data_IF_638709522722
#
_entry.id   IF_638709522722
#
_cell.length_a   1.000
_cell.length_b   1.000
_cell.length_c   1.000
_cell.angle_alpha   90.00
_cell.angle_beta   90.00
_cell.angle_gamma   90.00
#
_symmetry.space_group_name_H-M   'P 1'
#
loop_
_entity.id
_entity.type
_entity.pdbx_description
1 polymer ?
#
# COMPACT_ATOMS: atom_id res chain seq x y z
N UNK A 1 4.00 3.88 -16.02
CA UNK A 1 3.11 3.78 -15.45
C UNK A 1 3.50 4.96 -14.46
N UNK A 2 2.36 5.96 -13.96
CA UNK A 2 2.85 6.87 -13.28
C UNK A 2 3.04 6.39 -11.53
N UNK A 3 4.24 6.75 -11.42
CA UNK A 3 4.79 6.35 -10.18
C UNK A 3 4.02 6.77 -8.49
N UNK A 4 2.97 6.45 -7.80
CA UNK A 4 2.62 7.52 -7.11
C UNK A 4 3.50 7.68 -5.65
N UNK A 5 2.84 9.10 -5.42
CA UNK A 5 3.64 9.24 -4.15
C UNK A 5 5.32 9.79 -4.63
N UNK A 6 5.98 9.49 -6.03
CA UNK A 6 7.14 10.14 -6.22
C UNK A 6 7.82 11.52 -6.53
N UNK A 7 6.60 12.12 -6.80
CA UNK A 7 6.74 13.72 -6.74
C UNK A 7 7.03 13.69 -5.40
N UNK A 8 6.13 13.64 -4.52
CA UNK A 8 6.32 13.87 -2.98
C UNK A 8 7.81 13.40 -2.27
N UNK A 9 8.02 12.66 -2.38
CA UNK A 9 9.36 11.28 -1.85
C UNK A 9 10.51 12.01 -2.18
N UNK A 10 10.40 12.55 -3.47
CA UNK A 10 11.45 13.24 -4.19
C UNK A 10 11.81 14.67 -4.04
N UNK A 11 10.46 15.34 -3.92
CA UNK A 11 10.51 16.48 -3.40
C UNK A 11 11.01 16.92 -2.13
N UNK A 12 10.35 16.56 -1.40
CA UNK A 12 10.32 16.54 -0.23
C UNK A 12 11.83 15.44 1.06
N UNK A 13 12.49 15.15 -0.31
CA UNK A 13 13.70 14.35 0.41
C UNK A 13 13.32 13.27 1.60
N UNK A 14 11.61 12.62 1.29
CA UNK A 14 11.15 11.75 2.26
C UNK A 14 11.78 10.30 2.58
N UNK A 15 12.59 9.81 2.33
CA UNK A 15 13.70 8.73 2.33
C UNK A 15 13.67 8.45 4.02
N UNK A 16 13.67 9.43 4.95
CA UNK A 16 13.76 9.75 6.27
C UNK A 16 12.60 9.41 6.48
N UNK A 17 11.33 9.95 6.27
CA UNK A 17 10.12 9.17 6.91
C UNK A 17 9.58 8.40 7.08
N UNK A 18 10.20 7.01 5.70
CA UNK A 18 9.34 5.77 5.99
C UNK A 18 10.34 4.70 6.44
N UNK A 19 10.23 3.55 6.53
CA UNK A 19 10.77 2.73 6.61
C UNK A 19 12.17 2.08 5.81
N UNK A 20 13.79 2.54 6.69
CA UNK A 20 14.59 2.22 5.67
C UNK A 20 14.94 0.94 4.98
N UNK A 21 14.30 -0.13 5.73
CA UNK A 21 14.46 -1.34 4.97
C UNK A 21 13.63 -1.62 4.18
N UNK A 22 12.74 -0.86 4.00
CA UNK A 22 11.37 -0.91 2.91
C UNK A 22 12.33 0.13 1.89
N UNK A 23 12.79 0.93 2.07
CA UNK A 23 13.83 1.77 1.07
C UNK A 23 14.94 0.68 0.36
N UNK A 24 15.37 0.15 0.75
CA UNK A 24 16.45 -0.37 0.56
C UNK A 24 16.33 -1.46 0.11
N UNK A 25 15.24 -2.64 0.29
CA UNK A 25 14.77 -3.39 -0.62
C UNK A 25 14.26 -2.67 -1.56
N UNK A 26 13.22 -1.85 -1.92
CA UNK A 26 13.24 -1.36 -3.30
C UNK A 26 14.21 -0.82 -4.24
N UNK A 27 15.06 0.11 -3.50
CA UNK A 27 16.26 0.09 -4.15
C UNK A 27 17.16 -1.44 -4.79
N UNK A 28 16.93 -2.01 -3.83
CA UNK A 28 17.44 -4.00 -4.23
C UNK A 28 17.19 -4.38 -5.55
N UNK A 29 16.32 -4.22 -5.61
CA UNK A 29 14.24 -4.43 -6.30
C UNK A 29 14.62 -3.99 -7.78
N UNK A 30 14.97 -2.91 -7.78
CA UNK A 30 14.34 -1.91 -8.92
C UNK A 30 13.25 -0.89 -9.29
N UNK A 31 12.69 -1.43 -8.04
CA UNK A 31 11.46 -0.74 -7.60
C UNK A 31 11.26 0.60 -6.85
N UNK A 32 10.07 1.27 -7.22
CA UNK A 32 10.25 2.63 -6.08
C UNK A 32 10.50 2.85 -4.84
N UNK A 33 11.41 3.65 -4.06
CA UNK A 33 11.22 3.81 -2.94
C UNK A 33 9.90 4.66 -2.31
N UNK A 34 9.38 5.30 -3.71
CA UNK A 34 8.28 5.89 -3.06
C UNK A 34 7.12 5.12 -2.73
N UNK A 35 6.99 3.80 -2.60
CA UNK A 35 6.00 2.73 -2.40
C UNK A 35 6.13 2.49 -1.33
N UNK A 36 6.99 2.94 -0.06
CA UNK A 36 7.12 2.63 1.14
C UNK A 36 6.24 4.00 1.81
N UNK A 37 5.79 4.84 1.17
CA UNK A 37 4.94 5.35 1.48
C UNK A 37 3.37 4.23 1.83
N UNK A 38 3.05 3.41 1.07
CA UNK A 38 1.57 2.74 1.60
C UNK A 38 2.08 1.53 2.21
N UNK A 39 0.84 1.08 3.04
CA UNK A 39 1.27 0.20 4.15
C UNK A 39 1.27 -1.42 3.26
N UNK A 40 1.12 -2.01 2.41
CA UNK A 40 1.23 -3.11 1.62
C UNK A 40 2.90 -3.28 1.47
N UNK A 41 3.84 -2.12 1.23
CA UNK A 41 5.43 -2.39 1.10
C UNK A 41 5.94 -2.12 2.36
N UNK A 42 5.17 -0.82 3.60
CA UNK A 42 6.28 -0.98 4.77
C UNK A 42 5.74 -2.38 5.28
N UNK A 43 4.90 -2.81 5.68
CA UNK A 43 4.43 -4.04 6.92
C UNK A 43 5.48 -4.60 7.14
N UNK A 44 6.06 -5.40 5.64
CA UNK A 44 7.01 -6.64 6.20
C UNK A 44 8.43 -5.87 6.64
N UNK A 45 8.27 -4.70 7.25
CA UNK A 45 9.84 -3.91 7.61
C UNK A 45 8.92 -3.61 9.43
N UNK A 46 7.79 -3.29 9.42
CA UNK A 46 7.43 -3.46 10.89
C UNK A 46 7.69 -4.36 12.18
N UNK A 47 8.54 -3.94 13.00
CA UNK A 47 8.61 -4.63 14.22
C UNK A 47 7.50 -5.01 15.45
N UNK A 48 6.78 -3.75 15.52
CA UNK A 48 5.40 -3.22 16.32
C UNK A 48 4.12 -4.35 15.90
N UNK A 49 3.67 -4.85 17.06
CA UNK A 49 2.54 -5.33 16.69
C UNK A 49 1.74 -4.30 15.50
N UNK A 50 0.76 -4.60 14.62
CA UNK A 50 0.17 -3.45 14.16
C UNK A 50 -1.61 -4.28 13.97
N UNK A 51 -2.46 -3.12 14.36
CA UNK A 51 -4.00 -3.66 13.69
C UNK A 51 -4.20 -2.79 12.49
N UNK A 52 -4.01 -3.29 11.15
CA UNK A 52 -4.96 -2.82 10.34
C UNK A 52 -5.99 -2.76 9.75
N UNK A 53 -6.45 -1.33 9.69
CA UNK A 53 -7.80 -0.81 8.62
C UNK A 53 -7.98 -0.47 7.66
N UNK A 54 -8.29 -1.01 6.22
CA UNK A 54 -8.00 -0.54 5.36
C UNK A 54 -8.79 -1.63 4.23
N UNK A 55 -10.01 -0.78 3.36
CA UNK A 55 -10.25 -0.79 2.18
C UNK A 55 -9.14 -1.47 0.89
N UNK A 56 -9.28 -2.34 0.28
CA UNK A 56 -8.88 -2.99 -1.06
C UNK A 56 -9.25 -1.87 -2.00
N UNK A 57 -10.40 -0.86 -1.86
CA UNK A 57 -10.59 0.11 -3.10
C UNK A 57 -10.90 1.35 -2.18
N UNK A 58 -9.28 1.38 -1.73
CA UNK A 58 -9.72 2.74 -1.32
C UNK A 58 -9.12 3.99 -2.21
N UNK A 59 -10.82 4.59 -2.43
CA UNK A 59 -10.83 5.73 -3.40
C UNK A 59 -9.73 6.63 -3.32
N UNK A 60 -9.14 7.22 -2.39
CA UNK A 60 -7.38 7.91 -2.73
C UNK A 60 -6.51 7.19 -3.27
N UNK A 61 -6.74 5.92 -2.69
CA UNK A 61 -5.37 5.35 -3.27
C UNK A 61 -5.33 4.69 -4.31
N UNK A 62 -6.71 4.48 -4.92
CA UNK A 62 -6.65 3.99 -6.64
C UNK A 62 -6.66 5.05 -7.32
N UNK A 63 -7.24 6.23 -7.06
CA UNK A 63 -7.50 7.50 -7.50
C UNK A 63 -5.80 8.15 -7.43
N UNK A 64 -5.17 7.34 -6.86
CA UNK A 64 -3.14 8.79 -6.72
C UNK A 64 -2.59 7.42 -7.18
N UNK A 65 -2.97 6.06 -7.51
CA UNK A 65 -1.85 5.11 -8.16
C UNK A 65 -1.89 4.88 -9.37
N UNK A 66 -3.33 4.33 -9.90
CA UNK A 66 -3.98 3.92 -10.93
C UNK A 66 -4.32 5.01 -12.21
N UNK A 67 -4.62 6.36 -11.22
CA UNK A 67 -5.15 7.80 -12.23
C UNK A 67 -6.77 7.46 -12.44
N UNK A 68 -7.46 6.42 -11.81
CA UNK A 68 -8.87 5.42 -12.00
C UNK A 68 -9.61 6.02 -10.52
N UNK A 69 -10.94 5.85 -11.22
CA UNK A 69 -11.76 5.76 -10.17
C UNK A 69 -12.42 4.42 -9.50
N UNK A 70 -13.40 4.30 -8.81
CA UNK A 70 -13.93 2.82 -8.08
C UNK A 70 -15.16 2.89 -9.03
N UNK A 71 -15.37 2.49 -9.94
CA UNK A 71 -16.15 2.37 -11.06
C UNK A 71 -16.18 1.72 -12.01
N UNK A 72 -17.44 1.47 -12.70
CA UNK A 72 -17.29 -0.08 -13.55
C UNK A 72 -16.75 -0.03 -14.98
N UNK A 73 -16.02 1.34 -15.31
CA UNK A 73 -15.57 1.34 -16.49
C UNK A 73 -13.98 1.04 -16.09
N UNK A 74 -13.45 0.58 -14.91
CA UNK A 74 -12.22 0.69 -14.43
C UNK A 74 -11.86 -0.52 -13.62
N UNK A 75 -12.98 -1.51 -13.66
CA UNK A 75 -13.20 -2.17 -12.67
C UNK A 75 -12.17 -3.23 -12.88
N UNK A 76 -11.90 -3.70 -13.74
CA UNK A 76 -10.97 -4.96 -13.81
C UNK A 76 -9.59 -4.39 -13.57
N UNK A 77 -8.75 -3.26 -13.87
CA UNK A 77 -7.52 -2.59 -13.20
C UNK A 77 -7.95 -2.22 -11.63
N UNK A 78 -9.37 -1.92 -10.94
CA UNK A 78 -9.22 -1.76 -9.90
C UNK A 78 -9.23 -3.05 -9.38
N UNK A 79 -10.05 -3.78 -9.40
CA UNK A 79 -9.98 -5.55 -8.96
C UNK A 79 -8.25 -5.52 -8.94
N UNK A 80 -8.07 -6.28 -10.26
CA UNK A 80 -6.12 -6.77 -9.97
C UNK A 80 -5.46 -5.89 -9.28
N UNK A 81 -5.44 -4.53 -8.58
CA UNK A 81 -4.78 -3.71 -7.72
C UNK A 81 -5.31 -4.37 -6.07
N UNK A 82 -6.47 -4.17 -6.12
CA UNK A 82 -7.12 -4.79 -4.93
C UNK A 82 -6.93 -6.26 -4.65
N UNK A 83 -6.72 -7.42 -5.53
CA UNK A 83 -6.14 -8.72 -5.67
C UNK A 83 -4.74 -8.29 -5.19
N UNK A 84 -3.75 -7.82 -5.63
CA UNK A 84 -2.47 -7.31 -5.18
C UNK A 84 -2.28 -7.00 -3.98
N UNK A 85 -3.34 -5.71 -3.65
CA UNK A 85 -3.20 -4.76 -2.69
C UNK A 85 -3.38 -6.87 -1.46
N UNK A 86 -4.30 -6.91 -1.55
CA UNK A 86 -4.44 -8.37 -0.35
C UNK A 86 -3.45 -9.75 -0.57
N UNK A 87 -2.99 -9.97 -1.49
CA UNK A 87 -1.70 -11.16 -1.75
C UNK A 87 -0.64 -9.56 -0.62
N UNK A 88 -0.03 -8.59 -1.10
CA UNK A 88 1.27 -8.00 -0.87
C UNK A 88 0.94 -7.58 1.48
N UNK A 89 -0.49 -7.32 1.73
CA UNK A 89 -0.80 -7.26 3.20
C UNK A 89 -1.06 -8.78 3.69
N UNK A 90 -1.28 -9.34 3.22
CA UNK A 90 -1.39 -11.54 3.26
C UNK A 90 0.15 -11.60 3.47
N UNK A 91 1.45 -11.42 2.18
CA UNK A 91 2.51 -12.41 2.81
C UNK A 91 3.05 -11.26 3.56
N UNK A 92 3.07 -9.89 3.76
CA UNK A 92 3.55 -9.37 5.05
C UNK A 92 3.33 -8.98 5.87
N UNK A 93 1.82 -8.98 6.23
CA UNK A 93 1.69 -8.87 7.61
C UNK A 93 1.00 -10.17 8.10
N UNK A 94 0.40 -11.54 7.52
CA UNK A 94 -0.31 -12.44 8.44
C UNK A 94 0.48 -13.47 7.77
N UNK A 95 1.22 -14.05 7.13
CA UNK A 95 2.16 -15.28 7.18
C UNK A 95 3.30 -15.35 7.53
N UNK A 96 4.34 -13.77 7.42
CA UNK A 96 5.53 -12.76 7.90
C UNK A 96 6.19 -12.91 9.15
N UNK A 97 4.66 -12.93 10.56
CA UNK A 97 5.20 -12.23 11.26
C UNK A 97 5.15 -12.83 12.62
N UNK A 98 6.24 -13.46 13.19
CA UNK A 98 5.75 -13.96 14.59
C UNK A 98 4.87 -13.19 15.73
N UNK A 99 4.75 -11.18 15.28
CA UNK A 99 4.14 -10.37 16.27
C UNK A 99 2.83 -10.40 16.37
N UNK A 100 2.17 -11.11 15.89
CA UNK A 100 0.49 -11.14 16.01
C UNK A 100 0.22 -9.79 15.26
N UNK A 101 0.04 -9.59 14.11
CA UNK A 101 -0.46 -8.97 12.98
C UNK A 101 -2.30 -9.34 13.00
N UNK A 102 -3.49 -8.17 12.75
CA UNK A 102 -4.65 -8.30 13.51
C UNK A 102 -5.13 -7.23 12.12
N UNK A 103 -6.15 -7.26 11.67
CA UNK A 103 -6.92 -6.62 10.89
C UNK A 103 -8.47 -6.15 10.37
N UNK A 104 -8.97 -5.58 10.40
CA UNK A 104 -9.95 -5.23 9.09
C UNK A 104 -10.12 -4.74 8.02
N UNK A 105 -9.83 -6.02 6.81
CA UNK A 105 -10.04 -5.54 5.84
C UNK A 105 -11.17 -6.13 4.87
N UNK A 106 -11.39 -4.88 4.03
CA UNK A 106 -12.66 -4.94 3.61
C UNK A 106 -12.50 -4.21 2.06
N UNK A 107 -13.42 -4.63 0.55
CA UNK A 107 -13.42 -4.80 -0.01
C UNK A 107 -14.49 -3.36 -1.09
N UNK A 108 -14.96 -2.65 0.29
CA UNK A 108 -16.23 -1.56 -0.36
C UNK A 108 -15.29 -0.64 -0.44
N UNK A 109 -15.91 0.41 -1.60
CA UNK A 109 -14.61 1.96 -2.01
C UNK A 109 -15.41 3.11 -0.94
N UNK A 110 -14.04 2.99 -0.39
CA UNK A 110 -14.28 4.58 0.76
C UNK A 110 -12.73 4.88 0.89
N UNK A 111 -12.90 5.39 1.39
CA UNK A 111 -11.20 6.19 2.73
C UNK A 111 -11.75 6.65 3.91
N UNK A 112 -10.75 6.23 4.84
CA UNK A 112 -10.56 6.59 5.81
C UNK A 112 -11.83 6.29 6.61
N UNK A 113 -12.26 4.76 6.03
CA UNK A 113 -13.78 4.18 7.11
C UNK A 113 -14.45 5.09 6.62
N UNK A 114 -14.93 6.34 5.68
CA UNK A 114 -15.50 7.23 5.44
C UNK A 114 -16.44 6.77 3.91
N UNK A 115 -17.53 5.89 4.23
CA UNK A 115 -18.26 5.77 2.79
C UNK A 115 -19.02 6.14 2.38
#
# INVERSE_FOLDING_TARGET
ARRCGGWIFRYFNASAGVDMGCVAAKGASGGDEADCFFAQHTIPFISTPLWISQSLHDSWQVRSVLGASVGPEEAEQVDLFADKMAKDLARGGFNGSSLGLGGFIDSCPHHCQHW
#
